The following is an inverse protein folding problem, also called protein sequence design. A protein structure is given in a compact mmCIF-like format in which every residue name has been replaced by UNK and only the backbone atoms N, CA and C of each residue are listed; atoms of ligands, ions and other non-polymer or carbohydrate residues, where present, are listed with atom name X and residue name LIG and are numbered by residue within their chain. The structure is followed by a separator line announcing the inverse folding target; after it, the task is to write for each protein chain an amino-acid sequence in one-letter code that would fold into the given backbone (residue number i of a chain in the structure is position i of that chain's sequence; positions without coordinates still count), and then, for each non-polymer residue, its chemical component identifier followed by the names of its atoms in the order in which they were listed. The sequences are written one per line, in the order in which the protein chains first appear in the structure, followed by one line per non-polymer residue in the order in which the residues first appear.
data_IF_039067999292
#
_entry.id   IF_039067999292
#
_cell.length_a   1.000
_cell.length_b   1.000
_cell.length_c   1.000
_cell.angle_alpha   90.00
_cell.angle_beta   90.00
_cell.angle_gamma   90.00
#
_symmetry.space_group_name_H-M   'P 1'
#
loop_
_entity.id
_entity.type
_entity.pdbx_description
1 polymer ?
#
# COMPACT_ATOMS: atom_id res chain seq x y z
N UNK A 1 2.24 32.89 74.75
CA UNK A 1 1.86 32.14 74.40
C UNK A 1 1.93 32.18 72.74
N UNK A 2 2.74 31.58 72.23
CA UNK A 2 3.22 31.32 70.56
C UNK A 2 2.52 30.33 69.93
N UNK A 3 2.19 30.82 69.14
CA UNK A 3 1.08 29.28 68.20
C UNK A 3 2.24 28.74 67.22
N UNK A 4 1.91 27.26 67.32
CA UNK A 4 2.87 26.74 66.49
C UNK A 4 2.60 26.49 64.87
N UNK A 5 3.99 26.86 64.32
CA UNK A 5 4.31 27.31 62.58
C UNK A 5 3.81 26.53 61.99
N UNK A 6 3.47 27.22 60.42
CA UNK A 6 2.69 26.51 59.60
C UNK A 6 4.09 25.75 58.59
N UNK A 7 4.88 25.22 59.33
CA UNK A 7 5.97 24.33 58.52
C UNK A 7 5.80 23.04 58.43
N UNK A 8 4.80 22.40 59.30
CA UNK A 8 4.94 21.09 59.62
C UNK A 8 3.34 20.78 58.80
N UNK A 9 2.91 21.65 58.19
CA UNK A 9 1.80 21.01 57.27
C UNK A 9 2.08 21.17 55.82
N UNK A 10 3.57 22.26 55.62
CA UNK A 10 3.53 21.76 53.96
C UNK A 10 4.70 20.77 53.70
N UNK A 11 5.17 19.82 54.84
CA UNK A 11 6.44 19.22 54.79
C UNK A 11 5.39 18.11 54.57
N UNK A 12 4.40 17.83 55.31
CA UNK A 12 3.23 16.17 54.99
C UNK A 12 2.37 16.36 53.87
N UNK A 13 2.14 18.02 53.46
CA UNK A 13 1.53 17.96 51.92
C UNK A 13 2.78 17.56 50.98
N UNK A 14 3.55 17.87 51.23
CA UNK A 14 5.01 17.40 50.19
C UNK A 14 4.82 16.05 50.38
N UNK A 15 5.23 15.30 51.60
CA UNK A 15 5.73 13.95 51.75
C UNK A 15 3.71 13.09 51.05
N UNK A 16 3.17 13.46 51.30
CA UNK A 16 2.03 12.92 50.43
C UNK A 16 2.14 13.01 49.04
N UNK A 17 2.40 13.97 48.54
CA UNK A 17 2.55 13.70 47.24
C UNK A 17 3.81 13.24 46.47
N UNK A 18 4.61 13.25 47.10
CA UNK A 18 5.83 12.28 47.13
C UNK A 18 5.77 10.84 46.94
N UNK A 19 4.54 10.42 47.97
CA UNK A 19 4.03 9.11 48.60
C UNK A 19 3.12 8.73 47.26
N UNK A 20 2.43 9.77 46.46
CA UNK A 20 1.49 9.00 45.45
C UNK A 20 2.09 8.22 44.42
N UNK A 21 2.45 7.12 44.52
CA UNK A 21 2.65 6.31 43.24
C UNK A 21 1.29 6.59 42.14
N UNK A 22 2.44 7.78 41.19
CA UNK A 22 1.84 8.06 39.90
C UNK A 22 2.10 6.45 38.97
N UNK A 23 1.25 5.52 39.24
CA UNK A 23 1.16 3.88 38.60
C UNK A 23 0.08 4.06 38.09
N UNK A 24 -0.15 4.95 36.40
CA UNK A 24 -0.81 4.92 35.48
C UNK A 24 -0.58 3.63 35.32
N UNK A 25 -0.66 2.22 35.95
CA UNK A 25 -0.55 0.68 35.26
C UNK A 25 -1.68 0.54 34.58
N UNK A 26 -1.57 0.80 33.07
CA UNK A 26 -2.38 0.37 31.76
C UNK A 26 -2.28 -1.35 32.69
N UNK A 27 -3.86 -1.54 32.80
CA UNK A 27 -3.79 -3.31 33.19
C UNK A 27 -3.36 -4.14 31.45
N UNK A 28 -2.64 -4.87 31.38
CA UNK A 28 -2.33 -5.34 30.36
C UNK A 28 -3.00 -6.43 29.69
N UNK A 29 -3.26 -6.67 28.35
CA UNK A 29 -4.58 -7.01 27.73
C UNK A 29 -3.93 -8.39 27.21
N UNK A 30 -5.37 -9.54 28.07
CA UNK A 30 -4.41 -11.03 27.87
C UNK A 30 -5.17 -11.35 26.87
N UNK A 31 -4.68 -12.22 25.40
CA UNK A 31 -4.54 -12.57 24.81
C UNK A 31 -4.55 -14.11 24.84
N UNK A 32 -5.41 -15.00 24.42
CA UNK A 32 -5.00 -16.64 24.31
C UNK A 32 -5.04 -16.99 23.23
N UNK A 33 -4.24 -17.68 22.62
CA UNK A 33 -4.34 -17.97 21.23
C UNK A 33 -4.17 -20.14 21.66
N UNK A 34 -4.71 -20.87 21.15
CA UNK A 34 -5.25 -22.15 21.20
C UNK A 34 -4.57 -22.87 19.54
N UNK A 35 -3.77 -23.19 19.34
CA UNK A 35 -3.22 -23.70 18.26
C UNK A 35 -4.11 -25.08 18.02
N UNK A 36 -4.01 -26.07 18.56
CA UNK A 36 -4.50 -27.28 18.15
C UNK A 36 -5.93 -27.48 18.00
N UNK A 37 -6.70 -25.94 18.03
CA UNK A 37 -8.27 -26.26 18.04
C UNK A 37 -8.62 -25.06 16.38
N UNK A 38 -7.98 -25.87 14.76
CA UNK A 38 -8.56 -25.26 14.05
C UNK A 38 -10.15 -25.05 13.82
N UNK A 39 -10.52 -23.72 13.32
CA UNK A 39 -12.08 -23.08 13.37
C UNK A 39 -12.43 -23.39 11.86
N UNK A 40 -11.55 -23.20 10.71
CA UNK A 40 -11.84 -22.83 9.52
C UNK A 40 -10.73 -21.96 8.40
N UNK A 41 -10.96 -22.86 7.39
CA UNK A 41 -10.08 -21.60 6.56
C UNK A 41 -9.51 -20.05 6.81
N UNK A 42 -8.20 -19.43 6.46
CA UNK A 42 -7.95 -18.28 6.53
C UNK A 42 -7.79 -17.89 5.39
N UNK A 43 -8.56 -17.42 4.09
CA UNK A 43 -8.22 -16.72 2.81
C UNK A 43 -7.16 -15.83 3.20
N UNK A 44 -6.41 -15.38 2.23
CA UNK A 44 -5.52 -14.18 2.23
C UNK A 44 -6.17 -12.93 1.25
N UNK A 45 -6.70 -12.66 1.85
CA UNK A 45 -7.76 -11.65 0.79
C UNK A 45 -7.47 -10.56 0.06
N UNK A 46 -6.45 -10.17 1.14
CA UNK A 46 -5.69 -9.05 1.39
C UNK A 46 -4.18 -8.74 0.21
N UNK A 47 -3.98 -9.66 -0.84
CA UNK A 47 -3.04 -9.75 -1.53
C UNK A 47 -2.98 -8.90 -2.65
N UNK A 48 -3.52 -7.56 -2.53
CA UNK A 48 -3.34 -6.49 -3.72
C UNK A 48 -3.10 -5.45 -3.24
N UNK A 49 -2.04 -4.45 -4.29
CA UNK A 49 -2.04 -3.24 -4.38
C UNK A 49 -2.39 -2.66 -5.46
N UNK A 50 -1.76 -1.28 -5.60
CA UNK A 50 -2.05 -0.55 -6.40
C UNK A 50 -1.61 0.56 -6.98
N UNK A 51 -1.42 1.97 -7.95
CA UNK A 51 -1.28 2.91 -8.26
C UNK A 51 -1.99 3.77 -9.40
N UNK A 52 -1.50 4.62 -9.42
CA UNK A 52 -1.50 5.61 -10.55
C UNK A 52 -0.32 6.13 -11.23
N UNK A 53 -0.55 6.16 -12.14
CA UNK A 53 0.81 7.01 -12.84
C UNK A 53 0.63 8.90 -12.46
N UNK A 54 1.65 9.56 -12.50
CA UNK A 54 1.67 11.23 -12.19
C UNK A 54 0.63 11.63 -13.51
N UNK A 55 -0.05 12.80 -13.41
CA UNK A 55 -0.01 13.80 -14.83
C UNK A 55 1.30 14.34 -15.03
N UNK A 56 1.46 14.01 -16.57
CA UNK A 56 0.09 14.43 -17.51
C UNK A 56 -0.15 12.62 -17.81
N UNK A 57 -1.07 11.75 -18.16
CA UNK A 57 -1.30 10.68 -18.31
C UNK A 57 -1.18 9.94 -19.51
N UNK A 58 -0.23 10.85 -20.65
CA UNK A 58 0.33 10.58 -21.66
C UNK A 58 1.39 10.54 -21.83
N UNK A 59 1.97 10.18 -20.79
CA UNK A 59 3.42 10.29 -20.27
C UNK A 59 3.52 9.51 -19.26
N UNK A 60 2.60 8.48 -19.06
CA UNK A 60 2.75 7.31 -18.08
C UNK A 60 3.23 6.42 -18.13
N UNK A 61 4.41 6.35 -19.43
CA UNK A 61 5.60 5.04 -19.54
C UNK A 61 6.47 5.78 -18.77
N UNK A 62 7.07 6.62 -18.60
CA UNK A 62 8.17 7.68 -18.44
C UNK A 62 8.06 6.95 -16.75
N UNK A 63 6.87 7.30 -15.93
CA UNK A 63 6.58 6.52 -15.04
C UNK A 63 6.62 4.94 -14.44
N UNK A 64 6.05 4.62 -15.32
CA UNK A 64 5.53 2.90 -14.83
C UNK A 64 6.88 1.96 -15.44
N UNK A 65 7.87 2.94 -16.50
CA UNK A 65 8.74 1.90 -17.35
C UNK A 65 10.06 2.57 -16.81
N UNK A 66 10.04 3.54 -15.07
CA UNK A 66 11.03 4.08 -14.73
C UNK A 66 12.21 2.92 -13.73
N UNK A 67 13.17 3.31 -13.51
CA UNK A 67 14.14 2.21 -12.70
C UNK A 67 13.17 2.46 -11.37
N UNK A 68 12.71 3.48 -10.76
CA UNK A 68 12.06 3.52 -9.30
C UNK A 68 10.81 2.74 -9.76
N UNK A 69 10.05 2.64 -10.73
CA UNK A 69 9.06 1.51 -10.75
C UNK A 69 9.45 0.47 -11.01
N UNK A 70 10.50 -0.18 -11.53
CA UNK A 70 11.38 -1.17 -11.73
C UNK A 70 11.45 -2.09 -10.24
N UNK A 71 11.98 -1.13 -9.72
CA UNK A 71 12.95 -0.96 -8.11
C UNK A 71 11.72 -1.39 -6.96
N UNK A 72 10.60 -0.44 -7.11
CA UNK A 72 9.39 -0.33 -6.70
C UNK A 72 8.78 -2.17 -6.12
N UNK A 73 8.64 -2.58 -7.90
CA UNK A 73 8.14 -3.89 -7.82
C UNK A 73 8.74 -4.80 -7.44
N UNK A 74 10.49 -4.68 -7.79
CA UNK A 74 10.83 -5.86 -7.28
C UNK A 74 10.70 -5.75 -5.48
N UNK A 75 10.25 -4.97 -4.85
CA UNK A 75 10.22 -4.96 -3.45
C UNK A 75 8.84 -5.54 -3.05
N UNK A 76 7.81 -5.23 -3.79
CA UNK A 76 6.29 -5.89 -3.75
C UNK A 76 6.43 -6.87 -4.09
N UNK A 77 7.13 -7.33 -5.27
CA UNK A 77 7.46 -9.01 -5.62
C UNK A 77 8.59 -9.89 -4.46
N UNK A 78 8.99 -9.42 -3.85
CA UNK A 78 9.67 -9.72 -3.04
C UNK A 78 9.04 -9.98 -1.32
N UNK A 79 7.75 -10.03 -1.23
CA UNK A 79 6.92 -10.06 -0.61
C UNK A 79 6.94 -11.47 -0.24
N UNK A 80 6.90 -12.65 0.98
CA UNK A 80 7.37 -14.06 0.78
C UNK A 80 6.05 -14.58 1.02
N UNK A 81 5.73 -15.90 0.08
CA UNK A 81 4.50 -16.27 0.03
C UNK A 81 3.55 -16.08 -0.94
N UNK A 82 3.87 -14.73 -2.12
CA UNK A 82 2.92 -14.47 -2.56
C UNK A 82 2.34 -13.27 -1.52
N UNK A 83 2.54 -13.23 -0.74
CA UNK A 83 1.86 -11.87 0.12
C UNK A 83 1.27 -10.59 -0.61
N UNK A 84 1.75 -10.34 -1.97
CA UNK A 84 1.09 -9.78 -2.70
C UNK A 84 0.96 -10.43 -4.53
N UNK A 85 0.33 -10.36 -5.03
CA UNK A 85 -0.58 -11.17 -6.04
C UNK A 85 -0.77 -9.99 -7.26
N UNK A 86 -1.49 -9.39 -6.88
CA UNK A 86 -1.70 -8.17 -7.70
C UNK A 86 -1.49 -6.93 -7.56
N UNK A 87 -1.39 -6.06 -8.88
CA UNK A 87 -1.30 -4.55 -8.90
C UNK A 87 -1.99 -4.03 -9.89
N UNK A 88 -2.78 -3.71 -9.25
CA UNK A 88 -3.59 -2.57 -10.31
C UNK A 88 -3.24 -1.50 -10.22
N UNK A 89 -3.02 -1.41 -12.05
CA UNK A 89 -2.63 0.22 -12.54
C UNK A 89 -3.50 1.13 -13.08
N UNK A 90 -3.87 2.48 -13.32
CA UNK A 90 -4.39 3.04 -13.53
C UNK A 90 -3.97 3.59 -14.96
N UNK A 91 -4.72 3.87 -15.79
CA UNK A 91 -4.23 4.31 -16.99
C UNK A 91 -3.36 3.68 -18.03
N UNK A 92 -3.38 2.39 -17.58
CA UNK A 92 -2.66 1.29 -18.49
C UNK A 92 -2.89 1.33 -20.35
N UNK A 93 -4.03 2.05 -20.59
CA UNK A 93 -4.47 1.37 -21.70
C UNK A 93 -4.03 2.75 -22.80
N UNK A 94 -3.31 3.88 -21.83
CA UNK A 94 -2.58 5.33 -21.93
C UNK A 94 -1.12 4.77 -22.93
N UNK A 95 -0.92 3.46 -22.68
CA UNK A 95 0.44 2.86 -22.61
C UNK A 95 0.52 2.53 -24.04
N UNK A 96 -1.21 2.42 -25.03
CA UNK A 96 -0.64 1.94 -26.00
C UNK A 96 -1.18 2.98 -26.81
N UNK A 97 0.01 3.10 -27.85
CA UNK A 97 -0.06 4.21 -28.92
C UNK A 97 -0.76 3.52 -30.09
N UNK A 98 -1.57 3.76 -30.91
CA UNK A 98 -2.43 3.44 -32.61
C UNK A 98 -1.79 4.66 -33.52
N UNK A 99 -1.16 4.10 -34.47
CA UNK A 99 -0.70 5.32 -35.51
C UNK A 99 -1.58 4.64 -36.43
N UNK A 100 -2.58 5.42 -37.32
CA UNK A 100 -2.60 5.71 -38.38
C UNK A 100 -2.00 5.82 -39.52
N UNK A 101 -1.39 4.75 -40.57
CA UNK A 101 -0.92 4.37 -41.54
C UNK A 101 -1.51 4.16 -43.00
N UNK A 102 -2.04 5.48 -43.48
CA UNK A 102 -2.63 5.88 -44.92
C UNK A 102 -3.45 4.56 -45.52
N UNK A 103 -2.40 3.85 -45.81
CA UNK A 103 -3.04 2.05 -46.70
C UNK A 103 -3.27 0.83 -46.13
N UNK A 104 -3.51 0.77 -44.12
CA UNK A 104 -3.50 -0.29 -43.50
C UNK A 104 -3.25 -0.16 -41.96
N UNK A 105 -4.09 -0.69 -41.12
CA UNK A 105 -4.08 -1.00 -40.10
C UNK A 105 -2.78 -2.03 -39.51
N UNK A 106 -1.99 -1.19 -39.18
CA UNK A 106 -0.60 -1.73 -38.69
C UNK A 106 -0.45 -1.25 -37.46
N UNK A 107 -0.70 -2.17 -36.73
CA UNK A 107 -0.87 -1.96 -34.91
C UNK A 107 0.75 -1.37 -34.51
N UNK A 108 1.37 -0.52 -34.71
CA UNK A 108 2.98 -0.29 -33.90
C UNK A 108 2.85 0.37 -32.98
N UNK A 109 3.70 -0.10 -31.91
CA UNK A 109 3.54 0.24 -30.43
C UNK A 109 2.54 -0.66 -29.27
N UNK A 110 2.53 -2.40 -29.60
CA UNK A 110 2.33 -2.77 -28.07
C UNK A 110 3.94 -3.26 -27.32
N UNK A 111 4.97 -2.55 -27.66
CA UNK A 111 5.90 -2.62 -26.75
C UNK A 111 5.83 -1.68 -25.65
N UNK A 112 5.22 -0.87 -25.07
CA UNK A 112 5.26 -0.60 -23.63
C UNK A 112 4.45 -1.42 -22.85
N UNK A 113 3.53 -2.01 -23.33
CA UNK A 113 2.37 -2.48 -22.27
C UNK A 113 3.06 -3.86 -22.15
N UNK A 114 3.43 -4.66 -23.75
CA UNK A 114 4.49 -6.05 -23.47
C UNK A 114 5.35 -6.29 -22.44
N UNK A 115 6.16 -4.89 -22.40
CA UNK A 115 7.30 -4.84 -21.31
C UNK A 115 6.62 -4.38 -20.13
N UNK A 116 6.20 -3.70 -19.87
CA UNK A 116 4.91 -3.77 -18.36
C UNK A 116 4.75 -4.98 -17.85
N UNK A 117 3.95 -5.96 -18.90
CA UNK A 117 3.54 -7.08 -18.55
C UNK A 117 4.56 -8.33 -18.60
N UNK A 118 5.99 -8.15 -19.15
CA UNK A 118 7.20 -8.92 -19.01
C UNK A 118 8.10 -8.26 -17.42
N UNK A 119 8.24 -6.79 -17.14
CA UNK A 119 8.39 -6.64 -15.68
C UNK A 119 7.61 -6.92 -14.96
N UNK A 120 6.13 -6.83 -14.79
CA UNK A 120 5.33 -7.65 -13.61
C UNK A 120 5.91 -8.88 -13.73
N UNK A 121 5.96 -9.94 -14.63
CA UNK A 121 6.00 -11.32 -15.22
C UNK A 121 7.41 -12.10 -14.34
N UNK A 122 8.31 -11.09 -14.05
CA UNK A 122 9.67 -11.17 -13.76
C UNK A 122 9.79 -10.74 -12.71
N UNK A 123 8.58 -10.44 -11.73
CA UNK A 123 9.14 -10.29 -10.49
C UNK A 123 7.40 -11.67 -9.85
N UNK A 124 7.53 -11.74 -10.68
CA UNK A 124 5.89 -13.30 -10.07
C UNK A 124 4.94 -12.39 -9.85
N UNK A 125 4.87 -11.07 -9.93
CA UNK A 125 3.27 -10.24 -10.18
C UNK A 125 2.56 -10.70 -10.77
N UNK A 126 1.37 -12.05 -10.97
CA UNK A 126 0.28 -12.41 -12.19
C UNK A 126 -0.88 -11.06 -11.54
N UNK A 127 -1.31 -10.55 -12.37
CA UNK A 127 -2.59 -9.82 -12.61
C UNK A 127 -3.17 -8.15 -12.59
N UNK A 128 -2.92 -7.56 -14.20
CA UNK A 128 -2.78 -6.58 -14.66
C UNK A 128 -4.58 -6.03 -14.78
N UNK A 129 -4.75 -5.44 -14.44
CA UNK A 129 -6.85 -4.85 -14.54
C UNK A 129 -5.98 -3.72 -14.94
N UNK A 130 -5.92 -2.67 -16.64
CA UNK A 130 -5.97 -1.79 -16.88
C UNK A 130 -7.34 -1.12 -16.93
N UNK A 131 -7.62 0.25 -16.31
CA UNK A 131 -9.00 0.83 -16.69
C UNK A 131 -8.09 2.19 -17.17
N UNK A 132 -8.89 2.49 -18.84
CA UNK A 132 -8.11 3.45 -19.68
C UNK A 132 -9.54 3.82 -20.47
N UNK A 133 -9.53 5.30 -20.71
CA UNK A 133 -10.89 5.93 -21.58
C UNK A 133 -10.06 5.40 -23.02
N UNK A 134 -10.07 5.42 -24.04
CA UNK A 134 -10.16 5.55 -25.08
C UNK A 134 -10.71 7.07 -25.26
N UNK A 135 -9.60 7.80 -26.38
CA UNK A 135 -9.92 9.11 -26.78
C UNK A 135 -10.73 8.70 -27.93
N UNK A 136 -11.41 7.70 -28.70
CA UNK A 136 -12.37 6.87 -29.47
C UNK A 136 -13.42 6.69 -28.47
N UNK A 137 -14.80 7.39 -28.42
CA UNK A 137 -15.54 7.17 -28.19
C UNK A 137 -16.36 5.96 -28.71
N UNK A 138 -16.65 4.74 -28.07
CA UNK A 138 -17.24 3.57 -28.60
C UNK A 138 -18.14 3.11 -27.52
N UNK A 139 -18.39 3.78 -26.57
CA UNK A 139 -19.74 2.69 -25.82
C UNK A 139 -20.69 2.09 -27.25
N UNK A 140 -20.62 0.44 -26.50
CA UNK A 140 -21.90 0.10 -27.10
C UNK A 140 -21.71 -1.27 -26.67
N UNK A 141 -22.77 -1.38 -25.79
CA UNK A 141 -23.62 -3.11 -25.15
C UNK A 141 -22.13 -3.46 -24.83
#
# INVERSE_FOLDING_TARGET
MRSPRPATATLAFLAAFLAAPLALAETPYLVRVDAARPLRPLLPFWRSTGFCPPLPHDQADQYDLSWDQQLNLAYIGAVPHSGIEQVRIHWLLDLITARWVMLRWVPWELLVRDCLTEMLSSYRIPGVQGKGKCPFGILDK
#
